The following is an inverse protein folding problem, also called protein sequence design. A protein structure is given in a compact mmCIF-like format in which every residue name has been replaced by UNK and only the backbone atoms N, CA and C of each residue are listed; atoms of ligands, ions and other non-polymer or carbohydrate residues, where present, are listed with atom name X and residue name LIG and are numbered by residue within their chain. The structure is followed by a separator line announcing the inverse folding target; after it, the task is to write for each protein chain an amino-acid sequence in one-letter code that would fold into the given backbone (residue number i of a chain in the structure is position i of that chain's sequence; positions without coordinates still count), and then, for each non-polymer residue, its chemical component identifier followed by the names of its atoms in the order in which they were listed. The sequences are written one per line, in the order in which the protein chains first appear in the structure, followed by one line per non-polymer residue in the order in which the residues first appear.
data_IF_188698579438
#
_entry.id   IF_188698579438
#
_cell.length_a   1.000
_cell.length_b   1.000
_cell.length_c   1.000
_cell.angle_alpha   90.00
_cell.angle_beta   90.00
_cell.angle_gamma   90.00
#
_symmetry.space_group_name_H-M   'P 1'
#
loop_
_entity.id
_entity.type
_entity.pdbx_description
1 polymer ?
#
# COMPACT_ATOMS: atom_id res chain seq x y z
N UNK A 1 -21.07 -2.06 -9.86
CA UNK A 1 -20.92 -0.80 -9.18
C UNK A 1 -20.21 0.10 -9.77
N UNK A 2 -18.68 -0.42 -10.17
CA UNK A 2 -17.99 0.33 -10.48
C UNK A 2 -18.05 1.39 -11.74
N UNK A 3 -18.77 1.15 -12.49
CA UNK A 3 -19.35 2.30 -13.74
C UNK A 3 -20.78 2.77 -13.68
N UNK A 4 -20.98 3.06 -12.83
CA UNK A 4 -22.73 3.84 -12.36
C UNK A 4 -22.73 4.78 -11.42
N UNK A 5 -23.36 5.70 -11.92
CA UNK A 5 -23.39 6.71 -11.46
C UNK A 5 -23.03 7.08 -10.06
N UNK A 6 -23.54 6.22 -9.34
CA UNK A 6 -23.63 6.40 -8.12
C UNK A 6 -22.48 6.16 -7.08
N UNK A 7 -21.63 5.38 -7.91
CA UNK A 7 -20.41 5.07 -7.58
C UNK A 7 -19.16 6.59 -7.56
N UNK A 8 -19.52 7.25 -9.00
CA UNK A 8 -19.13 8.50 -9.32
C UNK A 8 -19.39 9.39 -7.89
N UNK A 9 -20.76 9.84 -7.55
CA UNK A 9 -21.20 10.28 -6.52
C UNK A 9 -20.20 10.25 -5.07
N UNK A 10 -20.15 8.79 -5.00
CA UNK A 10 -19.91 8.39 -3.50
C UNK A 10 -18.32 8.54 -3.45
N UNK A 11 -17.40 8.64 -4.38
CA UNK A 11 -16.32 8.92 -4.21
C UNK A 11 -15.74 10.10 -4.73
N UNK A 12 -16.87 11.51 -4.96
CA UNK A 12 -16.44 12.37 -5.01
C UNK A 12 -16.76 13.08 -3.80
N UNK A 13 -17.68 12.54 -2.85
CA UNK A 13 -18.02 12.94 -1.69
C UNK A 13 -17.10 12.62 -0.93
N UNK A 14 -16.25 11.14 -0.71
CA UNK A 14 -15.32 11.21 -0.12
C UNK A 14 -13.92 11.62 -0.48
N UNK A 15 -14.01 12.14 -1.80
CA UNK A 15 -12.38 12.96 -1.82
C UNK A 15 -12.67 14.85 -1.60
N UNK A 16 -13.86 14.69 -1.10
CA UNK A 16 -14.28 16.49 -0.67
C UNK A 16 -14.29 16.32 0.91
N UNK A 17 -14.84 15.12 1.15
CA UNK A 17 -14.21 15.10 2.44
C UNK A 17 -13.16 15.11 3.31
N UNK A 18 -11.97 14.30 2.24
CA UNK A 18 -10.70 14.42 2.71
C UNK A 18 -10.49 15.64 2.32
N UNK A 19 -10.57 16.40 1.59
CA UNK A 19 -9.88 17.74 1.32
C UNK A 19 -10.35 18.55 2.11
N UNK A 20 -11.13 18.76 2.70
CA UNK A 20 -11.89 19.36 4.00
C UNK A 20 -11.23 19.16 5.61
N UNK A 21 -11.25 17.70 5.52
CA UNK A 21 -10.09 17.21 7.03
C UNK A 21 -8.44 17.64 6.95
N UNK A 22 -7.93 17.41 5.14
CA UNK A 22 -6.82 18.48 5.25
C UNK A 22 -6.21 19.89 5.33
N UNK A 23 -7.54 20.64 4.72
CA UNK A 23 -7.59 21.84 5.15
C UNK A 23 -7.40 22.31 6.22
N UNK A 24 -8.19 21.14 7.49
CA UNK A 24 -8.47 21.28 8.96
C UNK A 24 -7.59 20.73 9.83
N UNK A 25 -6.37 20.50 8.69
CA UNK A 25 -5.19 19.26 9.49
C UNK A 25 -6.12 18.17 9.92
N UNK A 26 -6.52 17.79 9.64
CA UNK A 26 -7.28 16.41 10.70
C UNK A 26 -6.70 15.01 9.75
N UNK A 27 -5.38 14.50 10.69
CA UNK A 27 -5.24 13.19 9.48
C UNK A 27 -5.68 11.67 10.29
N UNK A 28 -5.50 10.86 9.82
CA UNK A 28 -6.14 9.51 10.62
C UNK A 28 -4.90 9.07 11.57
N UNK A 29 -3.92 9.35 11.76
CA UNK A 29 -3.02 9.06 12.66
C UNK A 29 -2.58 10.42 13.42
N UNK A 30 -2.77 11.34 14.85
CA UNK A 30 -2.25 12.18 15.23
C UNK A 30 -1.11 13.21 14.85
N UNK A 31 -0.18 12.15 14.83
CA UNK A 31 1.19 12.66 14.42
C UNK A 31 2.01 11.32 13.84
N UNK A 32 1.61 12.09 12.58
CA UNK A 32 2.69 11.03 10.94
C UNK A 32 3.92 11.12 11.26
N UNK A 33 4.34 10.16 12.14
CA UNK A 33 6.16 9.93 12.08
C UNK A 33 6.69 9.15 10.81
N UNK A 34 6.37 8.09 10.53
CA UNK A 34 6.62 6.91 9.91
C UNK A 34 5.80 6.71 8.57
N UNK A 35 5.38 6.56 7.52
CA UNK A 35 4.77 6.43 6.26
C UNK A 35 5.04 5.18 5.48
N UNK A 36 4.16 4.24 5.07
CA UNK A 36 4.52 3.04 4.87
C UNK A 36 3.40 2.84 3.75
N UNK A 37 3.88 2.14 2.33
CA UNK A 37 3.02 1.33 1.99
C UNK A 37 2.83 0.12 2.26
N UNK A 38 1.61 -0.37 1.85
CA UNK A 38 1.12 -1.61 1.71
C UNK A 38 1.21 -2.61 0.67
N UNK A 39 2.12 -3.41 0.08
CA UNK A 39 1.94 -4.54 -0.65
C UNK A 39 1.38 -5.93 -0.31
N UNK A 40 -0.31 -5.97 -1.64
CA UNK A 40 -0.74 -7.25 -1.46
C UNK A 40 -2.31 -6.65 -0.79
N UNK A 41 -2.82 -8.07 -0.42
CA UNK A 41 -4.23 -7.53 0.35
C UNK A 41 -4.30 -7.88 1.95
N UNK A 42 -4.97 -6.94 2.37
CA UNK A 42 -4.89 -6.84 3.77
C UNK A 42 -4.72 -8.11 4.81
N UNK A 43 -4.38 -8.48 5.87
CA UNK A 43 -4.74 -9.55 6.68
C UNK A 43 -6.14 -9.55 7.60
N UNK A 44 -7.47 -9.32 6.65
CA UNK A 44 -8.87 -9.13 6.85
C UNK A 44 -8.95 -9.27 8.22
N UNK A 45 -8.95 -10.58 8.56
CA UNK A 45 -9.35 -11.03 10.21
C UNK A 45 -8.17 -10.19 11.33
N UNK A 46 -7.18 -9.30 11.13
CA UNK A 46 -6.57 -8.63 11.80
C UNK A 46 -6.48 -7.36 11.09
N UNK A 47 -7.17 -6.81 10.54
CA UNK A 47 -6.95 -5.31 9.88
C UNK A 47 -7.44 -4.22 11.44
N UNK A 48 -8.39 -4.35 11.93
CA UNK A 48 -8.45 -3.53 13.09
C UNK A 48 -6.87 -3.29 13.97
N UNK A 49 -6.62 -5.05 14.48
CA UNK A 49 -5.28 -5.28 15.16
C UNK A 49 -3.83 -4.75 14.54
N UNK A 50 -3.96 -4.66 13.53
CA UNK A 50 -2.80 -4.26 12.66
C UNK A 50 -2.93 -2.13 12.62
N UNK A 51 -3.98 -2.38 12.64
CA UNK A 51 -4.09 -0.50 12.09
C UNK A 51 -3.95 0.05 13.20
N UNK A 52 -4.43 -0.26 14.66
CA UNK A 52 -4.51 0.28 15.64
C UNK A 52 -2.84 0.13 16.26
N UNK A 53 -2.05 -1.02 15.87
CA UNK A 53 -0.91 -1.31 16.37
C UNK A 53 -0.09 -0.56 15.47
N UNK A 54 -0.39 -0.16 14.20
CA UNK A 54 0.98 1.33 13.75
C UNK A 54 0.70 2.51 14.47
N UNK A 55 -0.82 2.85 13.74
CA UNK A 55 -1.58 4.22 15.02
C UNK A 55 -0.95 4.35 16.33
N UNK A 56 -1.18 3.33 17.14
CA UNK A 56 -0.16 3.88 18.61
C UNK A 56 1.63 4.03 18.02
N UNK A 57 1.73 3.71 17.43
CA UNK A 57 3.55 4.02 17.17
C UNK A 57 3.41 5.23 15.35
N UNK A 58 2.54 6.28 15.77
CA UNK A 58 2.44 7.37 15.29
C UNK A 58 2.36 6.80 13.43
N UNK A 59 2.44 5.83 13.31
CA UNK A 59 2.62 5.11 11.72
C UNK A 59 1.42 5.13 10.90
N UNK A 60 1.65 5.51 9.59
CA UNK A 60 0.39 5.58 8.96
C UNK A 60 0.94 4.96 7.67
N UNK A 61 -0.51 4.01 7.16
CA UNK A 61 -0.20 3.69 5.71
C UNK A 61 -1.08 4.69 4.57
N UNK A 62 -0.06 4.79 3.72
CA UNK A 62 -0.22 5.98 3.01
C UNK A 62 -0.74 5.77 1.29
N UNK A 63 -0.56 4.57 1.41
CA UNK A 63 -0.69 3.81 -0.36
C UNK A 63 -1.09 2.31 -0.14
N UNK A 64 -1.74 2.15 -0.98
CA UNK A 64 -1.69 0.04 -1.14
C UNK A 64 -1.57 -0.16 -2.54
N UNK A 65 -0.82 -1.06 -2.91
CA UNK A 65 -0.48 -1.61 -4.61
C UNK A 65 -2.24 -2.23 -4.70
N UNK A 66 -2.87 -3.25 -3.68
CA UNK A 66 -4.32 -3.59 -4.30
C UNK A 66 -5.09 -2.46 -4.84
N UNK A 67 -5.14 -1.57 -3.67
CA UNK A 67 -6.44 -0.13 -4.32
C UNK A 67 -5.72 0.54 -5.78
N UNK A 68 -4.63 -0.08 -5.78
CA UNK A 68 -3.94 0.62 -7.02
C UNK A 68 -3.89 -0.27 -8.26
N UNK A 69 -4.71 -1.59 -8.27
CA UNK A 69 -4.36 -2.70 -8.82
C UNK A 69 -5.22 -2.72 -10.30
N UNK A 70 -6.22 -1.60 -10.28
CA UNK A 70 -6.74 -1.45 -11.62
C UNK A 70 -6.82 0.25 -12.33
N UNK A 71 -6.01 0.57 -11.52
CA UNK A 71 -5.71 2.31 -11.99
C UNK A 71 -4.44 2.76 -13.37
N UNK A 72 -3.92 1.98 -13.39
CA UNK A 72 -3.10 1.49 -14.59
C UNK A 72 -3.78 2.28 -16.27
N UNK A 73 -3.49 3.37 -16.52
CA UNK A 73 -4.35 3.15 -18.04
C UNK A 73 -2.51 3.58 -19.04
N UNK A 74 -3.34 3.34 -20.31
CA UNK A 74 -2.45 4.03 -21.58
C UNK A 74 -2.38 5.49 -21.86
N UNK A 75 -1.48 5.94 -21.88
CA UNK A 75 -1.25 7.62 -22.15
C UNK A 75 -2.08 7.88 -23.10
N UNK A 76 -2.56 7.12 -24.24
CA UNK A 76 -3.21 7.57 -25.53
C UNK A 76 -4.33 6.42 -25.54
N UNK A 77 -5.69 7.14 -25.53
CA UNK A 77 -6.95 6.07 -25.74
C UNK A 77 -6.93 5.75 -27.29
N UNK A 78 -6.97 4.27 -27.29
CA UNK A 78 -7.11 3.77 -28.87
C UNK A 78 -8.57 3.82 -28.75
N UNK A 79 -9.30 3.12 -29.58
CA UNK A 79 -11.20 2.84 -29.79
C UNK A 79 -11.57 2.38 -28.49
N UNK A 80 -13.09 2.09 -28.30
CA UNK A 80 -13.79 1.98 -26.91
C UNK A 80 -12.92 0.32 -26.65
N UNK A 81 -13.15 -0.14 -27.90
CA UNK A 81 -13.17 -1.63 -27.60
C UNK A 81 -11.12 -2.04 -26.91
N UNK A 82 -10.36 -1.22 -27.59
CA UNK A 82 -9.36 -1.31 -27.12
C UNK A 82 -8.78 -1.07 -26.37
N UNK A 83 -9.32 0.44 -25.92
CA UNK A 83 -9.50 0.83 -24.30
C UNK A 83 -9.74 -0.23 -22.73
N UNK A 84 -10.51 -0.76 -23.51
CA UNK A 84 -10.92 -1.39 -22.89
C UNK A 84 -10.34 -3.06 -22.29
N UNK A 85 -9.80 -3.51 -23.67
CA UNK A 85 -8.96 -4.24 -23.52
C UNK A 85 -7.26 -4.05 -23.30
N UNK A 86 -6.94 -2.68 -23.04
CA UNK A 86 -5.52 -2.40 -22.41
C UNK A 86 -5.88 -2.40 -20.89
N UNK A 87 -7.28 -1.73 -20.52
CA UNK A 87 -7.22 -1.83 -18.80
C UNK A 87 -7.36 -2.72 -18.51
N UNK A 88 -8.69 -3.87 -19.17
CA UNK A 88 -8.03 -5.12 -18.27
C UNK A 88 -6.79 -6.09 -18.70
N UNK A 89 -5.89 -5.88 -19.88
CA UNK A 89 -4.18 -6.36 -19.64
C UNK A 89 -3.24 -5.54 -18.53
N UNK A 90 -3.55 -4.14 -18.30
CA UNK A 90 -2.52 -3.88 -17.78
C UNK A 90 -2.62 -3.87 -15.57
N UNK A 91 -3.95 -4.77 -15.53
CA UNK A 91 -4.64 -4.99 -14.24
C UNK A 91 -2.63 -5.47 -13.68
N UNK A 92 -3.01 -4.88 -12.26
CA UNK A 92 -1.67 -5.52 -11.53
C UNK A 92 -0.82 -6.95 -11.64
N UNK A 93 -2.11 -7.79 -11.39
CA UNK A 93 -1.41 -9.07 -11.55
C UNK A 93 -1.03 -9.64 -12.98
N UNK A 94 -1.31 -8.86 -14.00
CA UNK A 94 -1.01 -9.11 -15.07
C UNK A 94 0.51 -8.40 -15.44
N UNK A 95 1.34 -7.31 -14.35
CA UNK A 95 2.43 -6.90 -15.08
C UNK A 95 3.43 -7.44 -14.55
N UNK A 96 4.59 -7.26 -14.91
CA UNK A 96 5.95 -8.04 -14.85
C UNK A 96 6.53 -7.64 -13.62
N UNK A 97 7.74 -8.05 -13.01
CA UNK A 97 8.07 -8.13 -11.71
C UNK A 97 8.73 -6.18 -11.79
N UNK A 98 9.15 -6.07 -12.75
CA UNK A 98 9.87 -4.79 -13.49
C UNK A 98 9.18 -3.60 -13.22
N UNK A 99 7.84 -3.50 -13.55
CA UNK A 99 6.57 -2.75 -13.76
C UNK A 99 6.35 -2.73 -12.63
N UNK A 100 6.03 -3.58 -11.75
CA UNK A 100 5.58 -3.68 -10.43
C UNK A 100 6.35 -2.41 -9.25
N UNK A 101 7.93 -3.22 -9.26
CA UNK A 101 8.91 -2.70 -8.36
C UNK A 101 9.28 -0.69 -8.93
N UNK A 102 9.12 -0.57 -10.20
CA UNK A 102 8.69 1.10 -11.34
C UNK A 102 7.84 1.41 -10.47
N UNK A 103 6.75 1.06 -10.26
CA UNK A 103 5.30 1.90 -9.66
C UNK A 103 5.16 1.48 -8.11
N UNK A 104 5.51 0.56 -7.56
CA UNK A 104 6.11 0.79 -5.84
C UNK A 104 7.19 1.72 -6.19
N UNK A 105 8.21 2.30 -6.32
CA UNK A 105 9.21 3.52 -6.81
C UNK A 105 8.45 4.65 -6.52
N UNK A 106 7.80 4.84 -7.72
CA UNK A 106 6.71 6.07 -7.83
C UNK A 106 6.20 6.12 -6.83
N UNK A 107 5.15 5.42 -6.45
CA UNK A 107 4.15 5.54 -5.32
C UNK A 107 4.86 6.01 -4.15
N UNK A 108 5.65 5.11 -3.59
CA UNK A 108 6.84 5.88 -2.47
C UNK A 108 7.39 6.83 -2.82
N UNK A 109 7.50 7.28 -3.56
CA UNK A 109 8.46 9.03 -4.13
C UNK A 109 7.22 9.88 -3.73
N UNK A 110 6.13 9.63 -4.33
CA UNK A 110 4.71 10.45 -4.96
C UNK A 110 4.14 10.92 -3.52
N UNK A 111 4.12 9.40 -2.26
CA UNK A 111 3.42 9.46 -1.05
C UNK A 111 4.61 9.60 -0.08
N UNK A 112 5.48 10.00 -0.27
CA UNK A 112 6.89 10.38 0.85
C UNK A 112 6.80 9.15 1.62
N UNK A 113 6.61 8.07 0.65
CA UNK A 113 6.72 7.19 2.03
C UNK A 113 8.19 6.44 2.43
N UNK A 114 8.87 6.45 4.16
CA UNK A 114 9.79 5.93 4.25
C UNK A 114 9.84 3.89 4.32
N UNK A 115 9.23 3.60 3.61
CA UNK A 115 9.13 2.01 3.35
C UNK A 115 7.97 1.31 3.14
N UNK A 116 8.22 0.03 2.38
CA UNK A 116 7.03 -0.77 2.39
C UNK A 116 6.93 -1.91 3.31
N UNK A 117 5.91 -2.22 3.04
CA UNK A 117 5.33 -3.53 3.92
C UNK A 117 4.90 -4.45 2.88
N UNK A 118 5.83 -5.17 2.40
CA UNK A 118 4.80 -6.59 1.54
C UNK A 118 4.61 -7.99 2.32
N UNK A 119 3.02 -7.67 2.05
CA UNK A 119 2.30 -9.08 2.77
C UNK A 119 2.95 -10.64 1.80
N UNK A 120 3.49 -11.71 2.92
CA UNK A 120 3.89 -12.50 1.76
C UNK A 120 2.19 -13.35 2.27
N UNK A 121 1.23 -13.12 1.40
CA UNK A 121 -0.01 -13.82 1.55
C UNK A 121 0.40 -15.12 0.70
N UNK A 122 0.20 -16.20 1.50
CA UNK A 122 -0.24 -17.59 1.43
C UNK A 122 -1.30 -17.92 0.19
N UNK A 123 -2.17 -17.24 0.08
CA UNK A 123 -3.30 -18.01 -0.41
C UNK A 123 -2.97 -17.05 -2.08
N UNK A 124 -2.40 -15.93 -1.91
CA UNK A 124 -2.66 -14.97 -3.06
C UNK A 124 -1.12 -15.26 -3.74
N UNK A 125 -0.72 -16.27 -4.34
CA UNK A 125 0.25 -16.26 -5.13
C UNK A 125 0.69 -15.49 -6.09
N UNK A 126 -0.21 -15.27 -6.71
CA UNK A 126 0.19 -14.14 -8.24
C UNK A 126 0.33 -12.99 -7.78
N UNK A 127 0.15 -12.54 -6.61
CA UNK A 127 0.54 -11.30 -5.82
C UNK A 127 2.04 -11.34 -5.05
N UNK A 128 2.03 -12.41 -4.23
CA UNK A 128 3.11 -12.87 -3.43
C UNK A 128 4.45 -13.25 -4.30
N UNK A 129 4.16 -14.24 -5.79
CA UNK A 129 5.47 -14.14 -6.19
C UNK A 129 6.19 -13.16 -6.76
N UNK A 130 7.46 -13.33 -6.60
CA UNK A 130 8.62 -12.14 -7.04
C UNK A 130 8.50 -10.97 -5.79
N UNK A 131 7.58 -10.92 -5.02
CA UNK A 131 7.55 -10.16 -3.82
C UNK A 131 9.22 -9.40 -2.88
N UNK A 132 9.94 -10.96 -3.15
CA UNK A 132 11.20 -10.94 -2.44
C UNK A 132 12.24 -10.03 -3.17
N UNK A 133 12.14 -10.41 -4.58
CA UNK A 133 12.90 -10.16 -5.72
C UNK A 133 12.95 -8.41 -5.61
N UNK A 134 11.13 -8.26 -5.62
CA UNK A 134 11.24 -6.49 -5.95
C UNK A 134 11.54 -5.74 -4.24
N UNK A 135 11.65 -6.56 -3.40
CA UNK A 135 11.71 -5.94 -2.33
C UNK A 135 13.48 -5.68 -2.11
N UNK A 136 14.01 -6.92 -2.48
CA UNK A 136 15.40 -6.67 -2.82
C UNK A 136 15.75 -5.07 -3.53
N UNK A 137 15.70 -5.48 -4.88
CA UNK A 137 15.76 -4.17 -5.92
C UNK A 137 15.33 -3.11 -5.64
N UNK A 138 14.21 -2.55 -4.56
CA UNK A 138 13.33 -1.49 -3.78
C UNK A 138 14.62 -1.06 -2.42
N UNK A 139 15.60 -2.20 -2.00
CA UNK A 139 16.29 -1.71 -0.53
C UNK A 139 17.30 -1.30 -1.76
N UNK A 140 17.94 -2.22 -2.56
CA UNK A 140 19.28 -1.67 -3.38
C UNK A 140 19.53 -0.26 -3.71
N UNK A 141 18.01 0.08 -3.49
CA UNK A 141 17.88 1.30 -4.35
C UNK A 141 17.83 2.69 -3.64
N UNK A 142 17.75 2.08 -2.20
CA UNK A 142 17.31 3.04 -1.13
C UNK A 142 16.22 3.01 -0.56
N UNK A 143 15.02 2.42 -1.03
CA UNK A 143 13.91 2.26 -0.44
C UNK A 143 13.94 0.94 0.52
N UNK A 144 13.55 0.95 2.12
CA UNK A 144 13.85 -0.06 2.79
C UNK A 144 12.06 -0.50 2.95
N UNK A 145 12.77 -2.25 2.87
CA UNK A 145 11.33 -3.17 2.70
C UNK A 145 11.26 -3.90 3.38
N UNK A 146 10.16 -4.41 4.14
CA UNK A 146 10.04 -5.95 5.11
C UNK A 146 9.18 -6.79 4.51
N UNK A 147 9.61 -8.20 4.12
CA UNK A 147 8.11 -9.11 4.05
C UNK A 147 7.47 -9.23 5.46
N UNK A 148 6.32 -9.44 5.86
CA UNK A 148 5.28 -10.39 6.23
C UNK A 148 4.82 -11.06 5.82
N UNK A 149 4.73 -12.59 6.20
CA UNK A 149 4.04 -13.67 6.28
C UNK A 149 2.92 -13.91 6.76
N UNK A 150 1.47 -14.37 5.87
CA UNK A 150 0.18 -14.00 6.77
C UNK A 150 -0.67 -14.67 5.56
N UNK A 151 -1.90 -15.22 5.98
CA UNK A 151 -2.69 -14.94 5.21
C UNK A 151 -3.87 -13.78 5.07
N UNK A 152 -4.74 -13.76 3.98
CA UNK A 152 -5.36 -12.87 3.78
C UNK A 152 -7.09 -13.07 4.79
N UNK A 153 -7.17 -14.08 5.27
CA UNK A 153 -8.14 -14.96 5.61
C UNK A 153 -7.93 -16.11 6.79
N UNK A 154 -7.10 -16.61 6.46
CA UNK A 154 -6.72 -17.78 7.46
C UNK A 154 -5.80 -17.77 8.37
N UNK A 155 -6.04 -17.74 10.05
CA UNK A 155 -5.94 -16.91 10.78
C UNK A 155 -4.74 -17.90 11.36
N UNK A 156 -4.86 -19.12 11.36
CA UNK A 156 -3.59 -20.67 11.20
C UNK A 156 -2.51 -20.09 10.79
N UNK A 157 -2.48 -18.79 9.97
CA UNK A 157 -0.90 -18.36 8.88
C UNK A 157 -0.85 -17.10 9.59
N UNK A 158 -1.36 -16.63 10.93
CA UNK A 158 -1.05 -15.44 11.36
C UNK A 158 -0.39 -15.97 12.71
N UNK A 159 1.10 -15.15 12.96
CA UNK A 159 1.67 -15.71 14.21
C UNK A 159 1.66 -13.96 14.84
N UNK A 160 0.77 -13.40 15.38
CA UNK A 160 0.43 -12.05 16.07
C UNK A 160 2.21 -11.60 16.57
N UNK A 161 2.39 -12.53 17.78
CA UNK A 161 3.94 -12.08 19.05
C UNK A 161 4.62 -11.40 17.53
N UNK A 162 5.35 -13.02 16.41
CA UNK A 162 6.36 -12.65 15.35
C UNK A 162 6.14 -11.37 14.92
N UNK A 163 4.33 -10.97 14.18
CA UNK A 163 4.19 -9.99 13.29
C UNK A 163 4.85 -8.81 14.11
N UNK A 164 4.36 -8.56 15.24
CA UNK A 164 4.58 -7.11 16.13
C UNK A 164 5.89 -6.77 16.74
N UNK A 165 6.45 -8.01 17.04
CA UNK A 165 8.17 -7.98 17.12
C UNK A 165 8.95 -7.24 15.62
N UNK A 166 8.27 -7.85 14.56
CA UNK A 166 8.97 -7.34 13.48
C UNK A 166 8.63 -6.23 12.93
N UNK A 167 7.07 -5.94 13.18
CA UNK A 167 7.10 -4.31 12.54
C UNK A 167 7.34 -3.54 13.25
N UNK A 168 7.67 -3.37 14.78
CA UNK A 168 8.42 -2.94 16.07
C UNK A 168 9.68 -2.85 15.48
N UNK A 169 10.32 -3.60 15.24
CA UNK A 169 12.17 -3.61 15.22
C UNK A 169 12.04 -2.54 13.34
N UNK A 170 11.20 -2.97 12.46
CA UNK A 170 11.11 -2.56 11.47
C UNK A 170 10.53 -0.61 11.36
N UNK A 171 10.19 -0.23 12.34
CA UNK A 171 9.08 1.04 12.42
C UNK A 171 10.44 1.91 13.42
N UNK A 172 11.06 1.22 14.50
CA UNK A 172 12.03 1.54 15.10
C UNK A 172 12.99 2.37 14.08
N UNK A 173 13.68 1.07 13.39
CA UNK A 173 14.32 1.47 12.19
C UNK A 173 14.35 2.85 11.25
N UNK A 174 13.27 2.54 10.72
CA UNK A 174 12.59 3.83 9.76
C UNK A 174 12.56 5.06 10.87
N UNK A 175 12.25 5.05 11.66
CA UNK A 175 12.21 6.44 12.99
C UNK A 175 13.91 7.03 12.90
N UNK A 176 14.54 6.40 13.03
CA UNK A 176 15.88 6.71 13.07
C UNK A 176 16.11 7.56 12.12
N UNK A 177 16.13 7.48 10.96
CA UNK A 177 16.24 7.48 9.35
C UNK A 177 15.47 9.02 9.27
N UNK A 178 14.18 9.10 9.75
CA UNK A 178 13.25 10.39 9.73
C UNK A 178 13.57 11.46 9.70
N UNK A 179 13.35 12.51 8.93
CA UNK A 179 13.01 14.29 9.76
C UNK A 179 12.91 14.71 10.98
N UNK A 180 13.08 14.86 12.11
CA UNK A 180 12.27 15.16 13.19
C UNK A 180 11.49 15.91 13.01
N UNK A 181 11.31 16.67 11.71
CA UNK A 181 10.71 17.90 11.81
C UNK A 181 9.24 17.83 10.86
N UNK A 182 9.21 16.31 11.21
CA UNK A 182 8.12 15.81 9.65
C UNK A 182 6.40 16.01 10.32
N UNK A 183 6.95 15.43 11.85
CA UNK A 183 5.33 15.86 12.64
C UNK A 183 4.44 17.00 12.03
N UNK A 184 3.69 17.36 11.57
CA UNK A 184 2.28 18.56 11.35
C UNK A 184 1.67 18.21 12.05
#
# INVERSE_FOLDING_TARGET
MRGTPEAVEFYRGLRDEIRDRVQGGEGAVTRETVRLLWDNLPVWHQLRSVSDFLADRETVLVGATYTHAWTERALESPTITESVADAYARVWLNMGLRHREKVIRRMAAFLSADGVIFHANRSCKPYSFGQGEIAARLHSGGVPCMLLDGDMADERDFAEGAWRTRLEAFIERLGSRTDPGRAK
#
